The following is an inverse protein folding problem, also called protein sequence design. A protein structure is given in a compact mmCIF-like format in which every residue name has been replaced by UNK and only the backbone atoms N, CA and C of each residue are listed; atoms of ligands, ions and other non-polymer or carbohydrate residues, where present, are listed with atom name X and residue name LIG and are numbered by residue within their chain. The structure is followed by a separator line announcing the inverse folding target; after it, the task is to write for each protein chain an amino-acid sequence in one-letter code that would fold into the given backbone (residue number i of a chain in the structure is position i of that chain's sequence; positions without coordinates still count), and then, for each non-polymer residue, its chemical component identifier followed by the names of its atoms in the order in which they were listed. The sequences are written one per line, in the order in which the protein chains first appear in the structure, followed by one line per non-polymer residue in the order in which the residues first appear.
data_IF_862989714605
#
_entry.id   IF_862989714605
#
_cell.length_a   1.000
_cell.length_b   1.000
_cell.length_c   1.000
_cell.angle_alpha   90.00
_cell.angle_beta   90.00
_cell.angle_gamma   90.00
#
_symmetry.space_group_name_H-M   'P 1'
#
loop_
_entity.id
_entity.type
_entity.pdbx_description
1 polymer ?
#
# COMPACT_ATOMS: atom_id res chain seq x y z
N UNK A 1 -11.52 -33.08 -21.87
CA UNK A 1 -10.54 -32.68 -22.07
C UNK A 1 -9.70 -33.54 -20.27
N UNK A 2 -8.77 -34.24 -20.50
CA UNK A 2 -8.41 -35.10 -19.64
C UNK A 2 -7.16 -34.04 -19.06
N UNK A 3 -8.08 -33.64 -17.51
CA UNK A 3 -6.89 -33.43 -16.85
C UNK A 3 -6.13 -34.51 -16.31
N UNK A 4 -4.96 -35.15 -16.84
CA UNK A 4 -4.11 -35.66 -15.83
C UNK A 4 -2.85 -34.64 -15.08
N UNK A 5 -3.31 -34.65 -14.10
CA UNK A 5 -2.65 -33.77 -13.05
C UNK A 5 -0.81 -34.39 -13.54
N UNK A 6 -0.51 -32.77 -13.77
CA UNK A 6 1.25 -33.21 -13.95
C UNK A 6 1.78 -33.46 -12.94
N UNK A 7 2.19 -34.56 -12.80
CA UNK A 7 3.06 -35.15 -11.67
C UNK A 7 4.88 -35.02 -12.27
N UNK A 8 5.41 -33.89 -11.48
CA UNK A 8 6.67 -33.55 -11.45
C UNK A 8 7.76 -34.82 -11.51
N UNK A 9 8.35 -35.28 -12.21
CA UNK A 9 9.51 -36.84 -12.00
C UNK A 9 10.58 -36.01 -11.71
N UNK A 10 10.74 -35.93 -10.23
CA UNK A 10 11.84 -35.13 -9.10
C UNK A 10 13.26 -36.70 -8.95
N UNK A 11 14.11 -36.25 -9.85
CA UNK A 11 15.38 -37.35 -9.49
C UNK A 11 15.38 -37.82 -8.08
N UNK A 12 15.51 -39.25 -7.97
CA UNK A 12 15.62 -40.04 -6.85
C UNK A 12 16.32 -39.09 -5.82
N UNK A 13 17.29 -38.77 -5.83
CA UNK A 13 18.54 -37.96 -4.88
C UNK A 13 17.92 -36.65 -4.49
N UNK A 14 16.86 -36.14 -4.85
CA UNK A 14 16.20 -35.10 -4.45
C UNK A 14 14.40 -35.62 -4.15
N UNK A 15 14.56 -36.42 -3.25
CA UNK A 15 13.11 -37.34 -3.16
C UNK A 15 13.19 -36.83 -1.75
N UNK A 16 12.48 -35.63 -1.02
CA UNK A 16 12.31 -35.84 0.60
C UNK A 16 11.66 -36.75 1.11
N UNK A 17 12.93 -37.30 2.09
CA UNK A 17 12.11 -38.07 3.25
C UNK A 17 10.75 -38.42 3.89
N UNK A 18 9.98 -39.19 3.66
CA UNK A 18 8.97 -39.27 4.37
C UNK A 18 8.12 -38.62 5.56
N UNK A 19 9.42 -38.19 6.16
CA UNK A 19 9.28 -37.23 7.96
C UNK A 19 9.27 -35.59 7.20
N UNK A 20 10.15 -35.39 6.53
CA UNK A 20 9.86 -34.08 5.79
C UNK A 20 8.88 -33.88 4.60
N UNK A 21 8.47 -34.59 4.30
CA UNK A 21 7.17 -34.90 3.52
C UNK A 21 6.05 -34.29 4.22
N UNK A 22 5.69 -35.12 5.19
CA UNK A 22 4.93 -34.59 6.29
C UNK A 22 4.67 -33.26 7.06
N UNK A 23 5.77 -32.97 7.25
CA UNK A 23 6.38 -31.58 7.95
C UNK A 23 6.28 -30.40 7.15
N UNK A 24 6.64 -30.85 5.47
CA UNK A 24 6.10 -29.95 4.59
C UNK A 24 4.66 -29.39 4.27
N UNK A 25 3.98 -31.02 4.35
CA UNK A 25 2.31 -30.87 4.23
C UNK A 25 1.99 -30.45 5.58
N UNK A 26 2.47 -30.33 6.57
CA UNK A 26 1.57 -29.58 7.68
C UNK A 26 2.59 -27.91 7.88
N UNK A 27 3.58 -27.59 7.52
CA UNK A 27 3.94 -26.08 6.88
C UNK A 27 2.79 -25.69 5.88
N UNK A 28 2.81 -26.48 4.61
CA UNK A 28 1.73 -25.83 3.61
C UNK A 28 0.45 -25.92 4.27
N UNK A 29 -0.18 -26.47 5.03
CA UNK A 29 -1.45 -26.42 5.52
C UNK A 29 -2.06 -24.94 5.88
N UNK A 30 -3.34 -24.78 5.19
CA UNK A 30 -4.18 -24.05 5.39
C UNK A 30 -4.56 -23.42 6.84
N UNK A 31 -4.49 -24.82 7.59
CA UNK A 31 -4.45 -24.38 9.45
C UNK A 31 -3.32 -24.20 10.19
N UNK A 32 -2.05 -24.06 9.63
CA UNK A 32 -0.84 -23.58 9.85
C UNK A 32 -1.25 -22.16 10.87
N UNK A 33 -1.58 -21.52 9.86
CA UNK A 33 -1.43 -19.89 10.72
C UNK A 33 -2.74 -20.25 11.87
N UNK A 34 -4.04 -20.67 11.98
CA UNK A 34 -4.19 -20.78 12.82
C UNK A 34 -3.49 -20.66 14.36
N UNK A 35 -3.97 -19.87 15.28
CA UNK A 35 -3.49 -19.88 16.69
C UNK A 35 -2.13 -19.55 16.82
N UNK A 36 -1.58 -19.65 15.88
CA UNK A 36 0.15 -18.68 15.45
C UNK A 36 0.25 -17.48 15.30
N UNK A 37 1.13 -16.69 15.59
CA UNK A 37 1.68 -15.06 15.31
C UNK A 37 1.93 -14.81 13.49
N UNK A 38 2.10 -15.78 12.93
CA UNK A 38 2.06 -15.56 11.27
C UNK A 38 0.88 -14.59 11.04
N UNK A 39 0.98 -13.48 9.97
CA UNK A 39 0.20 -13.05 9.30
C UNK A 39 0.07 -11.51 10.53
N UNK A 40 0.34 -11.54 12.06
CA UNK A 40 0.29 -10.83 12.29
C UNK A 40 1.56 -10.05 12.79
N UNK A 41 2.94 -10.88 13.50
CA UNK A 41 4.15 -10.17 13.90
C UNK A 41 5.08 -10.87 13.03
N UNK A 42 4.38 -12.01 12.55
CA UNK A 42 5.52 -13.24 11.55
C UNK A 42 5.17 -12.94 9.93
N UNK A 43 6.24 -12.50 9.13
CA UNK A 43 6.09 -12.78 7.75
C UNK A 43 5.37 -11.78 7.29
N UNK A 44 4.57 -11.86 5.87
CA UNK A 44 3.92 -10.59 5.17
C UNK A 44 2.63 -10.09 6.03
N UNK A 45 2.09 -8.91 6.49
CA UNK A 45 0.51 -8.48 7.61
C UNK A 45 -0.69 -8.46 6.89
N UNK A 46 -1.18 -9.30 7.03
CA UNK A 46 -2.31 -9.88 6.93
C UNK A 46 -3.69 -8.79 6.76
N UNK A 47 -3.18 -7.20 7.09
CA UNK A 47 -3.98 -6.30 7.87
C UNK A 47 -3.98 -5.47 6.79
N UNK A 48 -3.81 -5.37 5.76
CA UNK A 48 -3.86 -4.47 4.61
C UNK A 48 -4.25 -5.27 3.44
N UNK A 49 -5.00 -5.13 2.38
CA UNK A 49 -4.60 -4.96 0.84
C UNK A 49 -3.30 -4.42 0.09
N UNK A 50 -2.60 -3.72 0.96
CA UNK A 50 -1.64 -3.52 0.48
C UNK A 50 -0.21 -4.31 1.24
N UNK A 51 -0.30 -5.21 1.53
CA UNK A 51 0.52 -6.08 2.57
C UNK A 51 2.10 -5.90 2.25
N UNK A 52 2.12 -5.47 1.33
CA UNK A 52 3.79 -5.20 1.14
C UNK A 52 4.28 -4.21 1.72
N UNK A 53 3.29 -3.01 1.70
CA UNK A 53 3.47 -1.69 1.86
C UNK A 53 3.55 -1.63 3.37
N UNK A 54 2.49 -2.37 4.06
CA UNK A 54 2.43 -1.89 5.53
C UNK A 54 3.79 -3.21 6.21
N UNK A 55 4.04 -3.97 5.42
CA UNK A 55 5.14 -5.45 5.94
C UNK A 55 6.60 -4.56 5.75
N UNK A 56 6.88 -3.70 4.85
CA UNK A 56 7.96 -3.10 4.78
C UNK A 56 7.57 -1.68 5.75
N UNK A 57 6.62 -1.21 6.16
CA UNK A 57 6.61 -0.08 7.34
C UNK A 57 7.38 -0.59 8.42
N UNK A 58 6.92 -2.05 9.07
CA UNK A 58 7.05 -2.55 10.10
C UNK A 58 8.49 -2.90 10.19
N UNK A 59 8.94 -3.40 9.08
CA UNK A 59 10.48 -3.65 8.98
C UNK A 59 11.32 -2.37 9.21
N UNK A 60 11.06 -1.65 8.49
CA UNK A 60 11.59 0.15 8.79
C UNK A 60 11.54 0.50 9.92
N UNK A 61 10.34 0.22 10.78
CA UNK A 61 10.08 0.66 12.41
C UNK A 61 10.44 -0.45 13.04
N UNK A 62 11.30 -1.64 12.43
CA UNK A 62 12.16 -2.77 13.25
C UNK A 62 13.51 -2.25 13.44
N UNK A 63 13.76 -1.37 12.38
CA UNK A 63 15.57 -1.22 12.01
C UNK A 63 16.41 -1.45 11.19
N UNK A 64 15.28 -2.60 10.31
CA UNK A 64 15.96 -2.80 9.17
C UNK A 64 16.13 -1.98 8.00
N UNK A 65 17.36 -1.80 6.71
CA UNK A 65 17.17 -1.13 5.70
C UNK A 65 17.26 -1.43 4.29
N UNK A 66 16.37 -0.60 3.91
CA UNK A 66 15.91 -1.21 2.34
C UNK A 66 17.43 -0.69 1.52
N UNK A 67 17.33 -1.08 0.15
CA UNK A 67 18.72 -0.43 -0.67
C UNK A 67 17.63 -0.42 -2.21
N UNK A 68 17.69 0.39 -2.81
CA UNK A 68 17.28 0.49 -4.01
C UNK A 68 18.28 0.48 -4.82
N UNK A 69 18.38 -0.09 -6.23
CA UNK A 69 19.20 -0.91 -7.39
C UNK A 69 18.87 0.03 -8.59
N UNK A 70 18.75 0.76 -9.48
CA UNK A 70 18.60 1.09 -10.58
C UNK A 70 19.73 0.87 -11.57
N UNK A 71 19.99 -0.93 -12.26
CA UNK A 71 20.87 -0.93 -13.53
C UNK A 71 20.38 -0.24 -14.86
N UNK A 72 21.57 -0.04 -15.09
CA UNK A 72 21.32 0.45 -16.72
C UNK A 72 20.09 -0.28 -17.67
N UNK A 73 19.99 -2.24 -17.36
CA UNK A 73 19.43 -2.52 -17.90
C UNK A 73 18.45 -3.66 -16.81
N UNK A 74 17.04 -3.46 -17.64
CA UNK A 74 16.37 -3.83 -16.36
C UNK A 74 15.83 -5.29 -16.15
N UNK A 75 16.48 -5.73 -14.83
CA UNK A 75 16.53 -7.25 -14.64
C UNK A 75 14.99 -7.45 -14.14
N UNK A 76 13.87 -7.19 -14.32
CA UNK A 76 12.57 -7.73 -14.38
C UNK A 76 11.73 -6.41 -14.91
N UNK A 77 11.25 -7.15 -15.87
CA UNK A 77 10.06 -6.46 -16.97
C UNK A 77 8.83 -7.39 -16.57
N UNK A 78 7.92 -6.30 -15.91
CA UNK A 78 6.38 -6.89 -15.72
C UNK A 78 5.56 -6.64 -16.77
N UNK A 79 4.18 -7.39 -16.73
CA UNK A 79 3.33 -6.71 -17.72
C UNK A 79 2.36 -5.29 -17.42
N UNK A 80 2.19 -4.40 -18.13
CA UNK A 80 1.17 -3.29 -17.30
C UNK A 80 -0.18 -3.98 -18.25
N UNK A 81 -1.20 -3.01 -17.17
CA UNK A 81 -2.80 -3.50 -17.87
C UNK A 81 -2.79 -2.91 -18.69
N UNK A 82 -3.36 -2.94 -20.14
CA UNK A 82 -3.47 -2.46 -21.19
C UNK A 82 -4.87 -2.09 -21.64
N UNK A 83 -5.89 -2.05 -20.54
CA UNK A 83 -6.72 -1.84 -20.11
C UNK A 83 -7.68 -1.03 -19.16
N UNK A 84 -8.38 0.11 -19.57
CA UNK A 84 -8.63 1.48 -18.65
C UNK A 84 -9.26 0.60 -17.23
N UNK A 85 -10.32 -0.72 -16.96
CA UNK A 85 -10.68 -1.04 -16.37
C UNK A 85 -10.28 -1.93 -15.62
N UNK A 86 -9.30 -2.45 -15.52
CA UNK A 86 -8.28 -2.83 -15.21
C UNK A 86 -6.77 -2.36 -14.60
N UNK A 87 -6.33 -1.32 -15.02
CA UNK A 87 -6.18 -0.06 -14.41
C UNK A 87 -6.98 0.85 -13.29
N UNK A 88 -8.16 0.66 -13.38
CA UNK A 88 -8.68 1.81 -11.98
C UNK A 88 -9.02 0.78 -11.14
N UNK A 89 -9.61 -0.36 -11.48
CA UNK A 89 -9.48 -1.46 -10.19
C UNK A 89 -7.85 -1.27 -9.51
N UNK A 90 -6.94 -1.92 -9.98
CA UNK A 90 -5.72 -1.65 -9.33
C UNK A 90 -5.25 -0.78 -8.45
N UNK A 91 -5.70 0.72 -9.46
CA UNK A 91 -5.62 1.90 -8.63
C UNK A 91 -6.65 2.03 -7.38
N UNK A 92 -7.93 1.62 -7.34
CA UNK A 92 -8.61 1.67 -6.11
C UNK A 92 -7.99 0.90 -5.47
N UNK A 93 -7.97 -0.57 -5.80
CA UNK A 93 -6.95 -1.52 -4.20
C UNK A 93 -6.03 -0.79 -3.87
N UNK A 94 -5.18 -0.32 -4.66
CA UNK A 94 -3.71 0.59 -3.66
C UNK A 94 -4.55 1.60 -2.72
N UNK A 95 -5.42 2.63 -3.43
CA UNK A 95 -5.79 3.86 -2.94
C UNK A 95 -6.68 3.15 -1.49
N UNK A 96 -7.55 1.70 -1.24
CA UNK A 96 -8.28 1.78 -0.40
C UNK A 96 -7.06 1.34 0.54
N UNK A 97 -6.34 0.12 0.12
CA UNK A 97 -5.31 -0.24 1.15
C UNK A 97 -4.38 0.90 1.73
N UNK A 98 -4.15 1.47 0.86
CA UNK A 98 -3.31 3.06 1.65
C UNK A 98 -4.01 3.82 2.76
N UNK A 99 -5.33 4.03 2.17
CA UNK A 99 -6.23 4.34 3.26
C UNK A 99 -6.37 3.90 4.52
N UNK A 100 -6.55 2.21 4.67
CA UNK A 100 -6.56 1.32 6.02
C UNK A 100 -5.58 1.54 6.56
N UNK A 101 -4.13 2.09 5.67
CA UNK A 101 -2.54 1.76 6.71
C UNK A 101 -2.91 3.14 6.97
N UNK A 102 -3.64 4.29 6.60
CA UNK A 102 -3.47 5.46 6.96
C UNK A 102 -4.39 5.87 8.49
N UNK A 103 -5.31 5.12 8.47
CA UNK A 103 -6.21 4.94 9.37
C UNK A 103 -6.42 4.19 10.32
N UNK A 104 -5.12 3.27 10.14
CA UNK A 104 -4.76 2.28 11.36
C UNK A 104 -4.28 2.17 12.55
N UNK A 105 -3.98 1.71 13.68
CA UNK A 105 -2.43 1.87 14.51
C UNK A 105 -1.44 2.12 13.90
N UNK A 106 -1.22 1.89 12.74
CA UNK A 106 0.19 1.78 12.04
C UNK A 106 0.21 3.19 11.50
N UNK A 107 -0.84 4.11 11.36
CA UNK A 107 -0.28 5.40 10.84
C UNK A 107 1.24 5.74 10.94
N UNK A 108 1.50 5.99 9.36
CA UNK A 108 2.96 5.89 9.64
C UNK A 108 3.49 7.46 10.06
N UNK A 109 2.74 8.95 10.36
CA UNK A 109 2.88 10.08 10.91
C UNK A 109 2.79 9.91 12.34
N UNK A 110 2.15 8.81 12.85
CA UNK A 110 2.34 8.78 14.59
C UNK A 110 3.18 7.47 14.99
N UNK A 111 2.81 6.04 14.49
CA UNK A 111 4.07 5.45 14.70
C UNK A 111 5.34 5.26 14.20
N UNK A 112 5.62 6.01 13.13
CA UNK A 112 6.68 6.43 12.25
C UNK A 112 7.77 6.86 13.04
N UNK A 113 7.54 8.56 13.70
CA UNK A 113 8.52 9.39 13.55
C UNK A 113 9.66 8.78 15.08
N UNK A 114 8.87 8.07 16.00
CA UNK A 114 9.39 7.32 17.34
C UNK A 114 10.36 5.95 16.60
N UNK A 115 10.14 5.74 15.54
CA UNK A 115 11.23 4.10 15.10
C UNK A 115 11.33 4.39 14.09
N UNK A 116 11.66 5.08 13.30
CA UNK A 116 12.81 5.38 12.20
C UNK A 116 12.69 7.31 11.72
N UNK A 117 13.71 7.04 11.06
CA UNK A 117 14.24 8.67 10.11
C UNK A 117 12.73 9.45 9.85
N UNK A 118 12.61 10.97 10.44
CA UNK A 118 11.21 11.38 10.83
C UNK A 118 11.41 11.65 8.45
N UNK A 119 12.14 11.90 8.00
CA UNK A 119 12.49 11.53 6.25
C UNK A 119 11.63 10.41 5.37
N UNK A 120 12.19 9.61 6.59
CA UNK A 120 11.55 7.98 6.06
C UNK A 120 10.14 8.13 6.75
N UNK A 121 9.45 8.26 7.48
CA UNK A 121 8.56 8.58 8.06
C UNK A 121 7.68 9.67 7.32
N UNK A 122 7.82 10.53 7.02
CA UNK A 122 7.42 11.92 6.17
C UNK A 122 6.82 10.96 4.30
N UNK A 123 7.88 10.01 3.91
CA UNK A 123 7.65 9.71 2.99
C UNK A 123 6.62 8.32 3.04
N UNK A 124 6.55 7.75 3.96
CA UNK A 124 5.46 6.97 4.10
C UNK A 124 4.15 7.53 4.67
N UNK A 125 3.98 8.78 5.25
CA UNK A 125 3.00 9.78 5.25
C UNK A 125 2.63 10.21 4.01
N UNK A 126 3.40 10.70 2.96
CA UNK A 126 3.05 10.92 1.73
C UNK A 126 2.37 10.03 1.32
N UNK A 127 2.16 8.66 0.87
CA UNK A 127 1.74 7.50 0.71
C UNK A 127 0.30 7.62 0.84
N UNK A 128 0.38 7.60 1.91
CA UNK A 128 -1.00 7.58 3.36
C UNK A 128 -1.85 8.76 2.33
N UNK A 129 -1.15 10.16 2.45
CA UNK A 129 -1.51 11.41 1.83
C UNK A 129 -2.25 11.18 1.16
N UNK A 130 -1.48 10.58 -0.18
CA UNK A 130 -1.88 11.05 -1.79
C UNK A 130 -3.67 10.12 -1.91
N UNK A 131 -3.70 8.83 -1.20
CA UNK A 131 -5.24 7.91 -1.12
C UNK A 131 -6.43 9.20 -0.64
N UNK A 132 -5.66 9.86 0.43
CA UNK A 132 -7.01 11.22 0.91
C UNK A 132 -7.07 12.67 0.84
N UNK A 133 -6.04 12.75 -0.55
CA UNK A 133 -6.28 13.62 -1.15
C UNK A 133 -7.40 13.51 -2.24
N UNK A 134 -8.17 12.82 -2.69
CA UNK A 134 -9.26 12.76 -3.03
C UNK A 134 -10.23 13.57 -2.49
N UNK A 135 -10.54 13.90 -1.29
CA UNK A 135 -11.44 14.65 -0.81
C UNK A 135 -11.22 15.84 -1.05
N UNK A 136 -9.98 16.50 -1.02
CA UNK A 136 -10.15 18.21 -1.53
C UNK A 136 -10.66 18.62 -2.79
N UNK A 137 -9.88 17.19 -3.61
CA UNK A 137 -10.19 17.26 -5.19
C UNK A 137 -11.39 17.40 -5.58
N UNK A 138 -12.55 16.23 -5.02
CA UNK A 138 -13.82 16.56 -5.23
C UNK A 138 -14.34 17.78 -4.78
N UNK A 139 -14.14 18.12 -2.86
CA UNK A 139 -14.73 19.75 -2.97
C UNK A 139 -14.78 20.73 -4.04
N UNK A 140 -13.40 20.26 -4.75
CA UNK A 140 -12.71 21.84 -5.15
C UNK A 140 -13.20 21.45 -6.54
N UNK A 141 -13.75 20.25 -7.40
CA UNK A 141 -14.89 19.84 -8.33
C UNK A 141 -15.90 20.46 -8.37
N UNK A 142 -16.73 20.23 -6.73
CA UNK A 142 -18.01 20.46 -6.94
C UNK A 142 -18.43 22.08 -6.41
N UNK A 143 -17.54 22.03 -5.26
CA UNK A 143 -18.20 23.38 -4.52
C UNK A 143 -18.22 25.01 -5.02
N UNK A 144 -17.16 25.25 -6.65
CA UNK A 144 -16.76 26.31 -7.57
C UNK A 144 -18.09 26.14 -8.28
N UNK A 145 -18.47 25.22 -9.31
CA UNK A 145 -19.71 25.14 -10.01
C UNK A 145 -20.97 25.50 -9.21
N UNK A 146 -21.29 24.50 -7.87
CA UNK A 146 -22.34 24.98 -7.28
C UNK A 146 -22.40 27.02 -6.90
N UNK A 147 -21.10 27.19 -6.64
CA UNK A 147 -21.27 28.57 -6.13
C UNK A 147 -21.38 29.38 -6.88
N UNK A 148 -20.93 28.85 -8.72
CA UNK A 148 -21.25 30.01 -9.88
C UNK A 148 -22.52 29.80 -10.06
N UNK A 149 -23.60 28.97 -10.12
CA UNK A 149 -24.99 28.70 -10.64
C UNK A 149 -25.76 29.43 -9.38
N UNK A 150 -25.12 29.29 -7.93
CA UNK A 150 -26.07 30.12 -7.16
C UNK A 150 -25.02 31.62 -6.99
N UNK A 151 -24.50 31.92 -8.29
CA UNK A 151 -23.92 33.81 -7.71
C UNK A 151 -23.47 34.05 -6.01
N UNK A 152 -23.47 32.72 -5.34
CA UNK A 152 -22.39 32.45 -4.24
C UNK A 152 -21.04 33.54 -4.49
N UNK A 153 -20.43 34.29 -3.98
CA UNK A 153 -19.20 35.39 -4.18
C UNK A 153 -18.50 33.96 -3.12
N UNK A 154 -17.07 33.42 -3.79
CA UNK A 154 -16.30 32.10 -3.58
C UNK A 154 -15.46 32.85 -2.49
N UNK A 155 -14.61 34.44 -3.18
CA UNK A 155 -13.94 35.15 -2.50
C UNK A 155 -14.29 36.42 -1.90
N UNK A 156 -13.63 36.74 -0.68
CA UNK A 156 -13.66 37.89 -0.25
C UNK A 156 -13.55 39.28 -1.38
N UNK A 157 -14.46 39.69 -1.28
CA UNK A 157 -14.32 41.52 -2.24
C UNK A 157 -13.28 41.86 -2.00
N UNK A 158 -12.00 42.11 -2.30
CA UNK A 158 -11.22 42.99 -2.58
C UNK A 158 -11.22 44.64 -1.75
N UNK A 159 -11.68 44.88 -0.48
CA UNK A 159 -11.63 46.32 -0.15
C UNK A 159 -10.37 47.35 -0.39
N UNK A 160 -10.80 48.09 -0.69
CA UNK A 160 -10.13 49.60 -1.06
C UNK A 160 -9.15 49.45 0.21
N UNK A 161 -7.95 48.98 0.30
CA UNK A 161 -7.66 49.86 1.78
C UNK A 161 -7.36 51.14 1.48
N UNK A 162 -8.59 51.64 2.76
CA UNK A 162 -8.10 52.92 3.18
C UNK A 162 -7.07 53.63 3.43
N UNK A 163 -6.29 54.67 2.30
CA UNK A 163 -4.84 55.37 2.38
C UNK A 163 -5.34 56.28 3.69
N UNK A 164 -5.22 55.51 4.74
CA UNK A 164 -4.97 56.49 5.65
C UNK A 164 -4.04 57.02 6.19
N UNK A 165 -3.49 57.82 5.23
CA UNK A 165 -2.31 58.93 5.01
C UNK A 165 -2.45 59.86 5.22
N UNK A 166 -3.48 61.09 6.45
CA UNK A 166 -3.26 62.03 6.75
C UNK A 166 -3.89 62.82 7.71
#
# INVERSE_FOLDING_TARGET
MNKERYKPKMPEARKPSDALQNELQLLASSSYDVGTQWGKMVGYRYFSVVEDAITSLELHCDGWISVYINPSNPCFLGASTNNLNDTLVQQTRWAFGLMQMGLSRFTPLIYGPLRMSILQSMWYGALVLDSLSTIPFYGLSIIPPICLLYCIPLYPQVSKQKNTHL
#
